data_IF_718057329904
#
_entry.id   IF_718057329904
#
_cell.length_a   1.000
_cell.length_b   1.000
_cell.length_c   1.000
_cell.angle_alpha   90.00
_cell.angle_beta   90.00
_cell.angle_gamma   90.00
#
_symmetry.space_group_name_H-M   'P 1'
#
loop_
_entity.id
_entity.type
_entity.pdbx_description
1 polymer ?
#
# COMPACT_ATOMS: atom_id res chain seq x y z
N UNK A 1 -13.51 2.14 17.33
CA UNK A 1 -13.02 1.60 16.22
C UNK A 1 -12.72 -0.33 16.00
N UNK A 2 -12.71 -0.71 14.60
CA UNK A 2 -12.65 -1.65 14.22
C UNK A 2 -11.49 -2.32 13.67
N UNK A 3 -11.10 -3.55 13.86
CA UNK A 3 -9.62 -3.48 13.70
C UNK A 3 -9.75 -3.54 11.98
N UNK A 4 -9.11 -3.21 11.60
CA UNK A 4 -8.83 -3.23 9.63
C UNK A 4 -9.16 -4.67 9.35
N UNK A 5 -9.74 -5.10 8.76
CA UNK A 5 -10.24 -6.30 7.81
C UNK A 5 -8.93 -6.92 6.87
N UNK A 6 -8.69 -8.17 7.41
CA UNK A 6 -7.62 -8.53 6.11
C UNK A 6 -6.22 -7.94 7.02
N UNK A 7 -6.17 -7.47 8.15
CA UNK A 7 -4.46 -7.02 8.43
C UNK A 7 -4.05 -8.30 8.43
N UNK A 8 -3.96 -9.71 8.87
CA UNK A 8 -3.16 -10.23 8.66
C UNK A 8 -3.29 -11.41 7.01
N UNK A 9 -3.14 -10.56 6.11
CA UNK A 9 -3.35 -11.85 4.76
C UNK A 9 -2.15 -11.50 4.62
N UNK A 10 -1.56 -12.24 3.99
CA UNK A 10 -0.27 -12.16 3.70
C UNK A 10 0.20 -11.58 2.00
N UNK A 11 0.81 -10.45 1.82
CA UNK A 11 1.18 -9.75 1.06
C UNK A 11 2.66 -10.24 0.25
N UNK A 12 2.92 -10.08 -0.32
CA UNK A 12 4.22 -10.04 -0.98
C UNK A 12 4.92 -8.57 -2.06
N UNK A 13 6.26 -8.78 -1.36
CA UNK A 13 7.31 -7.58 -1.77
C UNK A 13 8.34 -7.92 -1.48
N UNK A 14 9.08 -7.34 -2.91
CA UNK A 14 10.35 -7.25 -2.79
C UNK A 14 11.11 -7.49 -1.65
N UNK A 15 12.49 -8.13 -1.53
CA UNK A 15 13.29 -8.01 -0.62
C UNK A 15 14.09 -6.56 -0.76
N UNK A 16 14.01 -5.04 0.23
CA UNK A 16 14.93 -4.75 -0.02
C UNK A 16 16.28 -4.85 0.43
N UNK A 17 16.59 -6.18 1.19
CA UNK A 17 17.85 -6.26 1.17
C UNK A 17 18.48 -7.34 0.26
N UNK A 18 17.37 -7.49 -1.01
CA UNK A 18 18.52 -8.57 -1.59
C UNK A 18 18.76 -7.77 -2.71
N UNK A 19 20.10 -7.84 -3.06
CA UNK A 19 20.90 -8.04 -4.01
C UNK A 19 21.45 -8.81 -5.04
N UNK A 20 21.90 -8.76 -6.02
CA UNK A 20 22.87 -9.56 -6.73
C UNK A 20 24.15 -10.46 -6.24
N UNK A 21 24.99 -9.31 -5.29
CA UNK A 21 25.74 -10.31 -4.44
C UNK A 21 25.43 -11.08 -3.76
N UNK A 22 24.52 -10.73 -2.71
CA UNK A 22 23.39 -11.88 -1.46
C UNK A 22 22.48 -12.64 -2.07
N UNK A 23 22.27 -13.02 -3.25
CA UNK A 23 21.37 -13.71 -4.06
C UNK A 23 21.18 -15.30 -3.52
N UNK A 24 22.44 -15.58 -3.53
CA UNK A 24 22.23 -17.07 -2.64
C UNK A 24 22.28 -17.27 -1.48
N UNK A 25 22.00 -16.32 -0.62
CA UNK A 25 21.75 -16.65 1.00
C UNK A 25 20.46 -15.37 1.04
N UNK A 26 19.92 -14.31 0.61
CA UNK A 26 18.80 -13.60 0.51
C UNK A 26 18.05 -13.99 0.18
N UNK A 27 16.55 -14.51 0.71
CA UNK A 27 15.83 -14.47 -0.45
C UNK A 27 14.81 -13.42 -1.64
N UNK A 28 14.27 -13.26 -2.38
CA UNK A 28 14.29 -12.26 -3.51
C UNK A 28 13.13 -11.58 -2.94
N UNK A 29 11.68 -12.46 -2.52
CA UNK A 29 10.23 -12.29 -1.91
C UNK A 29 10.07 -12.41 -0.47
N UNK A 30 9.59 -11.44 0.02
CA UNK A 30 9.07 -11.29 1.65
C UNK A 30 7.67 -11.56 1.44
N UNK A 31 7.27 -12.62 2.65
CA UNK A 31 5.45 -12.46 2.70
C UNK A 31 5.26 -11.62 4.09
N UNK A 32 4.72 -10.82 3.66
CA UNK A 32 4.47 -10.22 5.12
C UNK A 32 2.91 -9.55 5.19
N UNK A 33 2.22 -9.38 6.65
CA UNK A 33 0.59 -8.99 6.74
C UNK A 33 1.00 -7.24 7.08
N UNK A 34 0.21 -6.85 7.04
CA UNK A 34 -0.06 -5.52 7.44
C UNK A 34 0.40 -5.26 8.69
N UNK A 35 -0.52 -6.37 9.73
CA UNK A 35 -0.06 -6.44 10.76
C UNK A 35 1.45 -7.04 11.69
N UNK A 36 2.00 -7.31 10.65
CA UNK A 36 3.54 -7.33 11.42
C UNK A 36 4.35 -6.04 11.28
N UNK A 37 3.54 -4.79 10.55
CA UNK A 37 4.17 -3.69 11.08
C UNK A 37 3.92 -2.90 12.23
N UNK A 38 4.50 -2.42 13.20
CA UNK A 38 4.19 -1.37 14.32
C UNK A 38 4.04 -0.06 13.88
N UNK A 39 3.10 0.34 14.79
CA UNK A 39 3.09 1.88 14.71
C UNK A 39 1.85 2.01 14.10
N UNK A 40 1.86 3.48 13.56
CA UNK A 40 0.87 4.08 12.65
C UNK A 40 1.04 3.82 11.53
N UNK A 41 -0.05 3.16 10.65
CA UNK A 41 0.60 2.65 9.33
C UNK A 41 -0.81 3.27 8.69
N UNK A 42 -0.41 4.07 7.63
CA UNK A 42 -0.82 4.24 6.36
C UNK A 42 -0.90 3.21 5.15
N UNK A 43 -1.99 3.08 4.74
CA UNK A 43 -2.24 2.08 3.20
C UNK A 43 -2.58 3.01 2.09
N UNK A 44 -2.04 2.42 1.34
CA UNK A 44 -2.30 3.65 0.01
C UNK A 44 -2.65 2.29 -1.03
N UNK A 45 -3.40 2.26 -1.42
CA UNK A 45 -4.12 1.36 -2.74
C UNK A 45 -4.21 1.34 -4.18
N UNK A 46 -3.33 1.09 -4.81
CA UNK A 46 -3.55 1.51 -6.28
C UNK A 46 -4.38 0.62 -7.21
N UNK A 47 -4.74 0.53 -8.44
CA UNK A 47 -5.04 0.13 -9.26
C UNK A 47 -3.79 -0.91 -9.55
N UNK A 48 -2.73 -0.62 -10.00
CA UNK A 48 -1.47 -1.46 -10.62
C UNK A 48 -1.32 -1.22 -11.58
N UNK A 49 -1.73 -0.09 -12.44
CA UNK A 49 -0.71 -0.16 -13.88
C UNK A 49 -1.48 1.12 -14.64
N UNK A 50 -0.54 1.58 -15.58
CA UNK A 50 -1.00 2.81 -16.30
C UNK A 50 -0.43 3.96 -15.78
N UNK A 51 -0.52 4.91 -16.45
CA UNK A 51 0.33 6.42 -16.59
C UNK A 51 -0.20 7.03 -15.13
N UNK A 52 -1.75 7.15 -14.74
CA UNK A 52 -1.82 7.65 -13.40
C UNK A 52 -1.22 6.43 -12.40
N UNK A 53 -1.34 5.33 -12.19
CA UNK A 53 -0.15 4.70 -11.12
C UNK A 53 0.70 5.09 -11.02
N UNK A 54 1.26 5.08 -12.13
CA UNK A 54 2.85 5.80 -11.93
C UNK A 54 3.25 6.93 -11.79
N UNK A 55 2.11 7.53 -11.93
CA UNK A 55 2.04 8.95 -11.21
C UNK A 55 2.25 8.74 -9.66
N UNK A 56 1.28 8.14 -9.02
CA UNK A 56 1.02 8.00 -7.99
C UNK A 56 2.42 7.41 -7.12
N UNK A 57 2.90 6.18 -7.57
CA UNK A 57 4.26 5.87 -7.45
C UNK A 57 5.09 6.85 -7.01
N UNK A 58 5.14 7.60 -7.92
CA UNK A 58 6.19 8.72 -7.86
C UNK A 58 5.55 9.77 -6.67
N UNK A 59 4.62 9.93 -6.63
CA UNK A 59 3.98 10.79 -5.66
C UNK A 59 3.93 10.84 -4.46
N UNK A 60 3.84 9.08 -4.40
CA UNK A 60 4.05 8.41 -2.89
C UNK A 60 5.66 8.51 -2.07
N UNK A 61 6.21 8.09 -3.64
CA UNK A 61 8.16 7.84 -3.11
C UNK A 61 8.60 9.57 -2.50
N UNK A 62 8.12 10.20 -3.24
CA UNK A 62 8.96 11.64 -3.23
C UNK A 62 8.38 12.56 -2.16
N UNK A 63 7.49 12.15 -1.40
CA UNK A 63 6.93 12.87 -0.41
C UNK A 63 6.62 12.02 0.46
N UNK A 64 7.38 11.16 0.99
CA UNK A 64 7.68 10.30 2.48
C UNK A 64 7.40 10.85 3.40
N UNK A 65 8.31 12.04 3.62
CA UNK A 65 8.79 12.80 4.55
C UNK A 65 7.05 13.42 4.90
N UNK A 66 6.41 13.97 4.01
CA UNK A 66 5.17 14.28 4.62
C UNK A 66 4.17 13.63 5.16
N UNK A 67 3.77 12.27 4.77
CA UNK A 67 3.25 11.24 5.37
C UNK A 67 3.94 11.25 6.76
N UNK A 68 5.13 11.12 6.85
CA UNK A 68 5.50 10.74 8.30
C UNK A 68 5.64 11.89 9.01
N UNK A 69 5.76 13.10 8.60
CA UNK A 69 5.02 14.37 9.13
C UNK A 69 3.79 14.53 9.73
N UNK A 70 2.75 13.50 8.89
CA UNK A 70 1.28 13.87 9.56
C UNK A 70 1.03 12.60 10.64
N UNK A 71 2.13 11.93 10.73
CA UNK A 71 1.99 11.29 11.64
C UNK A 71 2.44 9.41 11.89
N UNK A 72 2.49 9.49 10.03
CA UNK A 72 2.87 7.77 9.65
C UNK A 72 3.83 7.34 10.12
N UNK A 73 3.84 6.42 11.34
CA UNK A 73 5.75 5.57 11.18
C UNK A 73 5.64 4.58 9.83
N UNK A 74 4.54 3.98 9.08
CA UNK A 74 4.97 3.23 7.97
C UNK A 74 3.85 3.82 6.85
N UNK A 75 4.28 3.88 5.93
CA UNK A 75 3.58 3.75 4.68
C UNK A 75 3.69 2.59 3.78
N UNK A 76 2.49 1.59 3.12
CA UNK A 76 2.55 0.75 2.74
C UNK A 76 1.58 1.04 1.30
N UNK A 77 1.99 0.56 0.14
CA UNK A 77 1.51 0.77 -0.92
C UNK A 77 1.07 -0.79 -1.08
N UNK A 78 -0.44 -0.71 -1.62
CA UNK A 78 -0.64 -2.24 -2.24
C UNK A 78 -1.16 -2.07 -3.50
N UNK A 79 -0.81 -3.36 -4.33
CA UNK A 79 -1.25 -3.53 -5.91
C UNK A 79 -1.58 -4.80 -6.32
N UNK A 80 -2.52 -4.54 -7.12
CA UNK A 80 -3.02 -6.12 -7.46
C UNK A 80 -2.03 -6.88 -8.99
N UNK A 81 -1.48 -5.81 -9.19
CA UNK A 81 -0.50 -6.13 -10.28
C UNK A 81 0.87 -7.25 -9.51
N UNK A 82 1.49 -8.42 -10.13
CA UNK A 82 2.86 -8.79 -10.05
C UNK A 82 3.99 -7.62 -9.64
N UNK A 83 4.30 -8.61 -8.36
CA UNK A 83 5.65 -7.52 -7.55
C UNK A 83 6.68 -7.12 -8.58
N UNK A 84 7.31 -8.00 -9.49
CA UNK A 84 7.84 -8.03 -10.26
C UNK A 84 7.90 -7.23 -11.38
N UNK A 85 6.99 -6.61 -11.85
CA UNK A 85 6.48 -5.48 -12.99
C UNK A 85 6.73 -4.11 -12.32
N UNK A 86 6.45 -4.21 -10.87
CA UNK A 86 6.71 -2.86 -9.83
C UNK A 86 8.15 -2.55 -9.52
N UNK A 87 8.96 -3.86 -10.07
CA UNK A 87 10.44 -3.84 -9.58
C UNK A 87 10.74 -2.27 -9.93
N UNK A 88 11.74 -1.64 -9.03
CA UNK A 88 12.35 -0.70 -9.82
C UNK A 88 12.08 0.72 -9.19
N UNK A 89 10.04 0.58 -8.70
CA UNK A 89 9.48 2.07 -8.29
C UNK A 89 10.66 2.64 -7.57
N UNK A 90 11.42 1.97 -6.95
CA UNK A 90 12.25 2.48 -5.47
C UNK A 90 10.69 3.15 -3.80
N UNK A 91 10.20 2.10 -4.21
CA UNK A 91 8.79 1.78 -3.06
C UNK A 91 9.42 0.76 -2.18
N UNK A 92 10.06 1.04 -0.31
CA UNK A 92 10.20 -0.06 0.23
C UNK A 92 8.95 -1.24 0.75
N UNK A 93 7.74 -0.23 0.82
CA UNK A 93 6.73 -1.21 0.95
C UNK A 93 5.74 -1.50 0.08
N UNK A 94 5.96 -1.46 -1.01
CA UNK A 94 5.10 -1.80 -2.16
C UNK A 94 4.88 -3.19 -2.23
N UNK A 95 4.04 -3.76 -2.06
CA UNK A 95 3.12 -4.95 -1.76
C UNK A 95 2.42 -5.46 -2.99
N UNK A 96 2.32 -6.77 -3.59
CA UNK A 96 1.13 -7.37 -3.95
C UNK A 96 0.12 -8.07 -3.50
N UNK A 97 -0.93 -7.95 -3.51
CA UNK A 97 -1.93 -8.63 -3.03
C UNK A 97 -2.22 -9.75 -3.89
N UNK A 98 -1.89 -11.06 -3.55
CA UNK A 98 -1.48 -11.97 -4.73
C UNK A 98 -2.90 -12.76 -5.59
N UNK A 99 -4.14 -13.24 -4.33
CA UNK A 99 -5.25 -13.47 -4.66
C UNK A 99 -6.30 -12.50 -4.14
N UNK A 100 -6.16 -11.12 -3.95
CA UNK A 100 -6.89 -10.15 -3.49
C UNK A 100 -7.55 -10.65 -2.46
N UNK A 101 -6.87 -10.85 -1.54
CA UNK A 101 -7.70 -11.38 -0.72
C UNK A 101 -7.82 -10.40 0.48
N UNK A 102 -6.97 -9.20 0.52
CA UNK A 102 -7.04 -8.35 1.35
C UNK A 102 -7.99 -7.05 0.56
N UNK A 103 -7.78 -7.15 -1.33
CA UNK A 103 -8.97 -6.18 -1.40
C UNK A 103 -10.48 -6.91 -1.28
N UNK A 104 -10.44 -8.10 -1.20
CA UNK A 104 -12.00 -8.70 -0.86
C UNK A 104 -12.39 -8.50 0.36
N UNK A 105 -11.42 -8.67 1.57
CA UNK A 105 -11.44 -8.40 2.55
C UNK A 105 -12.27 -6.32 3.31
N UNK A 106 -11.33 -5.94 2.28
CA UNK A 106 -11.98 -4.78 2.22
C UNK A 106 -12.64 -4.18 1.53
N UNK A 107 -13.44 -4.56 0.71
CA UNK A 107 -14.20 -4.31 -0.46
C UNK A 107 -13.64 -3.49 -1.33
N UNK A 108 -12.18 -3.46 -1.86
CA UNK A 108 -11.45 -2.43 -2.94
C UNK A 108 -11.41 -3.67 -3.97
N UNK A 109 -11.89 -4.74 -4.68
CA UNK A 109 -11.80 -5.32 -5.64
C UNK A 109 -12.66 -4.98 -6.71
N UNK A 110 -12.10 -4.37 -7.87
CA UNK A 110 -12.69 -4.34 -8.66
C UNK A 110 -13.71 -5.16 -9.92
N UNK A 111 -14.50 -4.94 -10.00
CA UNK A 111 -15.54 -5.79 -10.91
C UNK A 111 -15.26 -6.47 -12.26
N UNK A 112 -15.69 -7.41 -12.94
CA UNK A 112 -15.80 -8.09 -13.57
C UNK A 112 -14.03 -8.26 -14.72
N UNK A 113 -13.99 -7.82 -16.01
CA UNK A 113 -12.28 -7.45 -16.60
C UNK A 113 -11.69 -7.03 -15.94
N UNK A 114 -11.65 -6.54 -14.48
CA UNK A 114 -11.02 -5.22 -13.89
C UNK A 114 -11.53 -6.34 -12.60
N UNK A 115 -11.02 -7.45 -12.40
CA UNK A 115 -11.10 -8.03 -11.50
C UNK A 115 -9.57 -8.07 -10.60
N UNK A 116 -8.78 -8.01 -11.33
CA UNK A 116 -7.09 -8.57 -10.56
C UNK A 116 -6.60 -6.86 -10.01
N UNK A 117 -7.35 -5.77 -10.17
CA UNK A 117 -6.59 -4.64 -9.66
C UNK A 117 -7.90 -3.88 -8.60
N UNK A 118 -7.25 -3.14 -7.57
CA UNK A 118 -7.70 -3.13 -6.49
C UNK A 118 -8.19 -0.94 -6.98
N UNK A 119 -9.42 -0.63 -6.00
CA UNK A 119 -9.51 0.42 -6.18
C UNK A 119 -8.80 1.55 -5.68
N UNK A 120 -8.62 2.34 -6.11
CA UNK A 120 -7.71 3.85 -5.22
C UNK A 120 -8.45 4.16 -4.12
N UNK A 121 -7.85 3.34 -2.53
CA UNK A 121 -8.20 4.06 -1.66
C UNK A 121 -6.84 4.15 -0.45
N UNK A 122 -7.15 4.88 0.45
CA UNK A 122 -5.54 5.39 1.43
C UNK A 122 -6.69 5.15 3.02
N UNK A 123 -5.98 4.29 3.80
CA UNK A 123 -6.42 3.95 5.45
C UNK A 123 -5.60 4.15 6.22
N UNK A 124 -6.30 4.65 7.05
CA UNK A 124 -5.18 4.96 8.36
C UNK A 124 -5.79 4.28 9.34
N UNK A 125 -4.80 3.52 9.39
CA UNK A 125 -4.43 2.07 10.78
C UNK A 125 -3.57 2.57 12.07
N UNK A 126 -4.28 2.30 13.54
CA UNK A 126 -3.38 3.10 14.71
C UNK A 126 -2.58 2.10 14.80
N UNK A 127 -1.83 2.33 15.96
CA UNK A 127 -1.06 1.18 16.48
C UNK A 127 -1.31 0.42 17.23
N UNK A 128 -2.40 -0.07 17.43
CA UNK A 128 -3.38 -1.40 17.71
C UNK A 128 -4.03 -1.80 16.60
N UNK A 129 -3.77 -1.67 15.39
CA UNK A 129 -4.43 -2.01 14.37
C UNK A 129 -6.04 -1.79 13.88
N UNK A 130 -6.11 -1.06 14.29
CA UNK A 130 -7.55 -0.51 14.11
C UNK A 130 -7.80 0.66 12.89
N UNK A 131 -9.05 0.39 12.12
CA UNK A 131 -8.99 1.62 11.17
C UNK A 131 -9.21 2.69 11.49
N UNK A 132 -9.15 4.02 11.40
CA UNK A 132 -9.12 5.11 12.12
C UNK A 132 -10.36 5.69 10.87
N UNK A 133 -9.16 6.12 9.87
CA UNK A 133 -10.51 7.08 8.43
C UNK A 133 -9.62 6.23 7.43
N UNK A 134 -10.80 6.19 6.25
CA UNK A 134 -10.59 5.73 5.08
C UNK A 134 -10.88 6.78 3.93
N UNK A 135 -10.57 6.82 3.13
CA UNK A 135 -11.19 7.36 1.50
C UNK A 135 -10.41 6.55 0.14
N UNK A 136 -11.75 6.69 -0.18
CA UNK A 136 -11.70 5.95 -1.73
C UNK A 136 -11.72 6.78 -2.69
N UNK A 137 -11.28 7.17 -4.06
CA UNK A 137 -10.96 7.65 -5.21
C UNK A 137 -11.58 6.94 -6.57
N UNK A 138 -11.44 8.00 -7.58
CA UNK A 138 -12.15 6.94 -8.51
C UNK A 138 -10.63 6.95 -9.44
N UNK A 139 -10.93 5.95 -10.19
CA UNK A 139 -10.32 4.33 -10.59
C UNK A 139 -9.42 5.66 -12.00
N UNK A 140 -9.93 6.44 -12.58
CA UNK A 140 -9.30 6.83 -13.87
C UNK A 140 -8.81 8.83 -12.84
N UNK A 141 -7.73 8.71 -11.74
CA UNK A 141 -7.66 9.93 -12.02
C UNK A 141 -6.28 9.68 -10.74
N UNK A 142 -5.42 10.54 -10.89
CA UNK A 142 -3.99 11.08 -9.65
C UNK A 142 -4.29 11.56 -8.75
N UNK A 143 -4.52 10.97 -7.21
CA UNK A 143 -4.87 11.81 -6.24
C UNK A 143 -3.49 13.00 -5.88
N UNK A 144 -3.65 14.32 -5.23
CA UNK A 144 -2.99 14.91 -4.83
C UNK A 144 -2.59 14.65 -3.56
N UNK A 145 -0.83 14.75 -3.47
CA UNK A 145 -0.09 14.69 -1.92
C UNK A 145 -0.83 14.86 -1.27
N UNK A 146 -1.93 15.93 -1.29
CA UNK A 146 -2.44 16.61 0.02
C UNK A 146 -3.68 16.05 0.41
N UNK A 147 -4.41 15.45 -0.46
CA UNK A 147 -5.40 14.55 -0.30
C UNK A 147 -4.91 12.95 0.35
N UNK A 148 -4.33 12.25 0.15
CA UNK A 148 -3.55 11.58 1.13
C UNK A 148 -2.87 11.70 2.30
N UNK A 149 -2.31 12.90 2.32
CA UNK A 149 -1.52 13.32 3.80
C UNK A 149 -2.85 13.64 4.51
N UNK A 150 -3.72 14.48 3.81
CA UNK A 150 -5.29 14.68 4.70
C UNK A 150 -5.52 14.11 5.74
N UNK A 151 -5.52 12.43 4.85
CA UNK A 151 -6.22 11.18 5.54
C UNK A 151 -5.25 10.70 6.66
N UNK A 152 -4.37 11.34 6.45
CA UNK A 152 -3.05 11.00 7.69
C UNK A 152 -3.36 11.48 9.03
N UNK A 153 -3.32 12.70 8.47
CA UNK A 153 -3.30 14.38 9.48
C UNK A 153 -4.90 13.97 10.27
N UNK A 154 -5.77 13.45 9.64
CA UNK A 154 -7.01 13.28 10.68
C UNK A 154 -6.99 12.47 11.13
N UNK A 155 -6.73 11.35 11.07
CA UNK A 155 -6.36 9.72 11.98
C UNK A 155 -5.50 10.36 13.09
N UNK A 156 -4.10 10.92 13.07
CA UNK A 156 -2.89 10.81 13.78
C UNK A 156 -2.33 12.74 14.15
N UNK A 157 -3.11 13.19 13.60
CA UNK A 157 -2.77 15.13 13.80
C UNK A 157 -3.40 15.38 15.29
#
# INVERSE_FOLDING_TARGET
>A
MAQLPGIDVKLIRLNPEWSVENAASTALEQNLSIGEFSGKRLIITLPGAGGFCNKEFDLVKDNMDKFKGAGADEVIVVVGTDILSNAGRGLPNLFQDPDLEFAKANSLQLDGVRSRYLHRAVIAVDADGNEVNRETADLLGCRTVDALVGVAQKAFG
#
